data_IF_979414386704
#
_entry.id   IF_979414386704
#
_cell.length_a   1.000
_cell.length_b   1.000
_cell.length_c   1.000
_cell.angle_alpha   90.00
_cell.angle_beta   90.00
_cell.angle_gamma   90.00
#
_symmetry.space_group_name_H-M   'P 1'
#
loop_
_entity.id
_entity.type
_entity.pdbx_description
1 polymer ?
#
# COMPACT_ATOMS: atom_id res chain seq x y z
N UNK A 1 -16.19 -17.97 0.12
CA UNK A 1 -15.44 -17.07 -0.74
C UNK A 1 -14.60 -15.68 -0.17
N UNK A 2 -13.29 -15.43 0.31
CA UNK A 2 -12.78 -14.50 0.58
C UNK A 2 -13.08 -13.24 0.39
N UNK A 3 -13.64 -12.22 0.07
CA UNK A 3 -13.71 -10.91 -0.39
C UNK A 3 -13.12 -9.53 0.55
N UNK A 4 -13.09 -10.31 1.61
CA UNK A 4 -13.39 -8.98 2.89
C UNK A 4 -11.58 -8.62 3.31
N UNK A 5 -11.14 -8.20 2.23
CA UNK A 5 -9.42 -7.90 2.42
C UNK A 5 -9.65 -6.26 2.26
N UNK A 6 -10.05 -5.81 3.51
CA UNK A 6 -9.78 -4.39 3.68
C UNK A 6 -8.43 -3.73 3.97
N UNK A 7 -7.98 -3.02 3.85
CA UNK A 7 -6.33 -2.56 3.97
C UNK A 7 -6.07 -1.12 4.98
N UNK A 8 -4.89 -0.33 4.26
CA UNK A 8 -4.48 0.88 5.36
C UNK A 8 -3.94 1.70 4.13
N UNK A 9 -5.00 3.05 5.13
CA UNK A 9 -4.93 4.10 4.11
C UNK A 9 -3.21 4.51 4.01
N UNK A 10 -2.97 4.68 2.61
CA UNK A 10 -1.27 4.96 2.29
C UNK A 10 -0.72 6.02 3.39
N UNK A 11 -1.55 7.48 3.65
CA UNK A 11 -0.81 8.50 4.38
C UNK A 11 -0.68 8.40 5.55
N UNK A 12 -1.96 8.02 6.03
CA UNK A 12 -2.07 8.10 7.46
C UNK A 12 -2.71 6.70 8.53
N UNK A 13 -2.38 5.62 7.27
CA UNK A 13 -2.37 3.87 8.32
C UNK A 13 -2.95 3.75 8.98
N UNK A 14 -4.53 4.80 8.79
CA UNK A 14 -5.99 3.85 9.38
C UNK A 14 -6.19 2.97 8.34
N UNK A 15 -6.99 1.91 9.16
CA UNK A 15 -7.33 0.68 8.62
C UNK A 15 -8.69 0.96 8.20
N UNK A 16 -9.04 0.40 6.94
CA UNK A 16 -10.29 0.95 6.35
C UNK A 16 -10.61 -0.56 5.39
N UNK A 17 -12.19 -0.32 5.39
CA UNK A 17 -12.58 -1.13 4.85
C UNK A 17 -12.48 -1.46 3.29
N UNK A 18 -13.10 -2.59 2.36
CA UNK A 18 -13.30 -2.71 1.14
C UNK A 18 -14.20 -1.37 0.83
N UNK A 19 -15.17 -1.48 1.22
CA UNK A 19 -16.48 0.14 0.82
C UNK A 19 -15.78 0.85 1.25
N UNK A 20 -14.29 1.45 1.40
CA UNK A 20 -13.95 3.22 1.53
C UNK A 20 -12.69 2.71 0.40
N UNK A 21 -12.71 1.93 -0.02
CA UNK A 21 -12.02 2.09 -1.52
C UNK A 21 -12.74 2.17 -3.15
N UNK A 22 -13.40 3.17 -3.22
CA UNK A 22 -14.71 3.35 -4.17
C UNK A 22 -14.03 4.28 -5.10
N UNK A 23 -14.03 4.77 -6.38
CA UNK A 23 -13.42 5.52 -7.18
C UNK A 23 -12.91 6.65 -6.49
N UNK A 24 -13.41 7.45 -6.18
CA UNK A 24 -13.48 8.62 -5.75
C UNK A 24 -13.66 8.92 -3.99
N UNK A 25 -13.50 7.26 -3.33
CA UNK A 25 -13.39 7.48 -1.47
C UNK A 25 -12.34 8.20 -1.23
N UNK A 26 -12.42 8.87 -0.05
CA UNK A 26 -11.70 9.53 0.59
C UNK A 26 -11.48 8.63 2.15
N UNK A 27 -9.84 8.68 2.85
CA UNK A 27 -9.81 8.40 4.17
C UNK A 27 -10.92 9.37 5.06
N UNK A 28 -11.68 8.81 6.15
CA UNK A 28 -12.26 9.54 7.14
C UNK A 28 -11.45 10.39 8.03
N UNK A 29 -10.55 9.59 8.40
CA UNK A 29 -9.38 10.19 8.91
C UNK A 29 -8.84 11.46 8.31
N UNK A 30 -8.30 11.50 7.00
CA UNK A 30 -6.90 12.27 6.79
C UNK A 30 -7.52 12.96 5.26
N UNK A 31 -9.17 12.96 4.66
CA UNK A 31 -9.41 13.53 3.90
C UNK A 31 -8.30 13.00 2.07
N UNK A 32 -7.20 12.13 2.35
CA UNK A 32 -6.66 11.69 1.32
C UNK A 32 -7.56 10.28 0.36
N UNK A 33 -7.52 10.54 -1.01
CA UNK A 33 -7.96 9.10 -1.74
C UNK A 33 -7.21 8.06 -1.18
N UNK A 34 -8.19 7.17 -1.40
CA UNK A 34 -8.04 5.65 -1.37
C UNK A 34 -7.56 5.06 -1.90
N UNK A 35 -7.92 5.24 -3.25
CA UNK A 35 -7.84 4.07 -4.37
C UNK A 35 -7.17 4.65 -5.06
N UNK A 36 -5.44 4.88 -4.71
CA UNK A 36 -4.58 5.30 -5.41
C UNK A 36 -3.36 4.18 -5.76
N UNK A 37 -2.08 4.85 -6.28
CA UNK A 37 -1.35 3.44 -6.63
C UNK A 37 -0.56 3.11 -5.45
N UNK A 38 -0.25 4.31 -4.42
CA UNK A 38 0.38 4.51 -3.08
C UNK A 38 -0.20 3.34 -2.22
N UNK A 39 -2.04 3.38 -2.86
CA UNK A 39 -2.61 2.88 -1.11
C UNK A 39 -2.65 0.97 -2.31
N UNK A 40 -2.11 0.86 -3.26
CA UNK A 40 -2.86 -0.12 -4.11
C UNK A 40 -1.16 -1.57 -3.50
N UNK A 41 -1.22 -2.86 -3.11
CA UNK A 41 -0.16 -3.71 -2.65
C UNK A 41 0.69 -3.78 -3.94
N UNK A 42 0.78 -3.58 -5.32
CA UNK A 42 1.77 -3.60 -6.51
C UNK A 42 2.77 -2.30 -6.97
N UNK A 43 2.36 -1.23 -6.02
CA UNK A 43 3.47 -0.24 -5.92
C UNK A 43 4.13 -0.39 -5.24
N UNK A 44 5.40 -0.30 -6.54
CA UNK A 44 7.15 -0.28 -6.18
C UNK A 44 7.50 0.82 -6.75
N UNK A 45 8.16 1.62 -5.94
CA UNK A 45 8.97 3.19 -6.47
C UNK A 45 10.28 2.69 -7.61
N UNK A 46 10.21 1.47 -7.52
CA UNK A 46 11.90 0.65 -7.97
C UNK A 46 11.52 0.09 -9.46
N UNK A 47 10.15 -0.53 -9.47
CA UNK A 47 9.47 -1.14 -10.77
C UNK A 47 9.53 -0.25 -11.90
N UNK A 48 9.31 -0.65 -12.95
CA UNK A 48 8.98 -0.23 -14.32
C UNK A 48 7.43 0.19 -13.91
N UNK A 49 7.18 1.45 -14.28
CA UNK A 49 6.27 2.35 -14.49
C UNK A 49 5.77 2.59 -12.99
N UNK A 50 6.50 2.27 -11.36
CA UNK A 50 6.69 2.17 -10.68
C UNK A 50 5.11 1.15 -9.68
N UNK A 51 5.00 -0.10 -11.03
CA UNK A 51 3.98 -1.20 -10.42
C UNK A 51 4.87 -2.55 -11.09
N UNK A 52 4.56 -3.17 -9.77
CA UNK A 52 4.75 -4.37 -10.45
C UNK A 52 3.66 -5.31 -11.58
N UNK A 53 2.61 -5.08 -11.15
CA UNK A 53 1.16 -5.16 -12.61
C UNK A 53 2.11 -5.01 -14.08
N UNK A 54 3.00 -5.60 -14.77
CA UNK A 54 2.82 -4.91 -15.74
C UNK A 54 1.71 -5.03 -17.22
N UNK A 55 0.87 -5.40 -16.61
CA UNK A 55 -0.50 -5.03 -17.88
C UNK A 55 -1.42 -4.12 -17.16
N UNK A 56 -1.05 -3.18 -16.35
CA UNK A 56 -2.25 -2.26 -15.82
C UNK A 56 -1.40 -0.90 -16.47
N UNK A 57 -2.20 -0.14 -16.95
CA UNK A 57 -1.89 1.11 -17.45
C UNK A 57 -1.15 1.82 -16.36
N UNK A 58 0.14 3.11 -17.39
CA UNK A 58 0.48 3.60 -16.01
C UNK A 58 -0.35 4.79 -15.75
N UNK A 59 -0.24 5.07 -14.32
CA UNK A 59 -0.67 6.28 -13.60
C UNK A 59 -0.03 7.33 -13.71
N UNK A 60 0.06 8.78 -14.40
CA UNK A 60 1.23 9.55 -13.42
C UNK A 60 0.77 10.05 -12.31
N UNK A 61 0.03 10.19 -11.81
CA UNK A 61 -0.61 10.69 -10.13
C UNK A 61 -0.15 9.99 -9.70
N UNK A 62 0.12 9.07 -8.74
CA UNK A 62 0.46 7.91 -8.02
C UNK A 62 -0.54 8.20 -6.72
N UNK A 63 -1.16 9.81 -6.24
CA UNK A 63 -1.21 9.85 -4.96
C UNK A 63 -2.71 10.48 -5.04
N UNK A 64 -3.56 10.38 -6.00
CA UNK A 64 -4.55 11.09 -6.59
C UNK A 64 -5.34 9.04 -7.05
N UNK A 65 -6.47 9.40 -6.68
CA UNK A 65 -7.58 8.52 -7.04
C UNK A 65 -7.64 7.92 -8.52
N UNK A 66 -7.71 6.78 -8.67
CA UNK A 66 -7.33 6.09 -10.37
C UNK A 66 -8.41 5.16 -10.22
N UNK A 67 -8.07 4.51 -11.98
CA UNK A 67 -9.67 3.76 -12.98
C UNK A 67 -8.29 2.01 -12.09
N UNK A 68 -7.83 2.03 -12.20
CA UNK A 68 -6.74 1.08 -12.07
C UNK A 68 -7.66 -0.47 -12.28
N UNK A 69 -7.92 -0.87 -12.59
CA UNK A 69 -8.68 -2.83 -12.61
C UNK A 69 -7.88 -3.60 -12.05
N UNK A 70 -6.40 -3.17 -11.91
CA UNK A 70 -5.80 -4.49 -11.05
C UNK A 70 -5.29 -3.86 -9.63
N UNK A 71 -6.22 -2.34 -8.90
CA UNK A 71 -5.66 -1.77 -7.59
C UNK A 71 -6.48 -3.62 -6.50
N UNK A 72 -5.21 -3.55 -6.00
CA UNK A 72 -5.80 -4.23 -4.26
C UNK A 72 -5.27 -3.19 -3.10
N UNK A 73 -5.93 -3.43 -2.64
CA UNK A 73 -5.40 -2.66 -1.31
C UNK A 73 -4.29 -3.27 -0.46
N UNK A 74 -3.63 -2.05 0.02
CA UNK A 74 -2.27 -2.69 0.77
C UNK A 74 -3.02 -3.15 2.19
N UNK A 75 -3.20 -4.75 2.26
CA UNK A 75 -3.04 -5.15 4.25
C UNK A 75 -2.31 -5.26 4.44
N UNK A 76 -2.02 -4.11 5.74
CA UNK A 76 -0.85 -3.91 6.42
C UNK A 76 -1.05 -5.49 7.01
N UNK A 77 -0.63 -6.47 6.76
CA UNK A 77 0.41 -7.46 7.72
C UNK A 77 1.49 -6.75 8.20
N UNK A 78 1.72 -6.24 8.70
CA UNK A 78 2.57 -5.30 9.77
C UNK A 78 3.64 -4.76 8.55
N UNK A 79 3.66 -3.21 8.29
CA UNK A 79 4.90 -2.66 8.51
C UNK A 79 4.75 -3.05 10.17
N UNK A 80 5.50 -3.79 10.63
CA UNK A 80 6.26 -3.55 11.97
C UNK A 80 7.27 -2.68 11.59
N UNK A 81 7.23 -1.86 12.12
CA UNK A 81 7.99 -0.90 12.59
C UNK A 81 9.32 -1.30 13.89
N UNK A 82 9.58 -1.92 12.95
CA UNK A 82 11.13 -2.64 13.15
C UNK A 82 11.61 -1.08 13.46
N UNK A 83 12.05 -0.97 14.44
CA UNK A 83 12.95 0.40 14.47
C UNK A 83 14.26 0.24 14.35
N UNK A 84 14.73 1.24 13.77
CA UNK A 84 16.18 0.96 13.06
C UNK A 84 17.04 -0.05 14.20
N UNK A 85 16.72 -0.28 14.90
CA UNK A 85 17.50 -0.75 16.13
C UNK A 85 16.92 -2.43 16.50
N UNK A 86 15.99 -2.51 16.20
CA UNK A 86 15.28 -3.79 16.15
C UNK A 86 16.11 -4.61 14.23
N UNK A 87 16.02 -3.87 13.50
CA UNK A 87 16.78 -4.48 12.45
C UNK A 87 18.47 -4.53 12.36
N UNK A 88 18.72 -3.60 13.22
CA UNK A 88 20.28 -3.62 12.87
C UNK A 88 21.00 -4.83 14.40
N UNK A 89 20.00 -4.99 15.21
CA UNK A 89 20.22 -6.30 16.43
C UNK A 89 20.21 -7.72 15.23
N UNK A 90 18.98 -7.53 14.46
CA UNK A 90 18.67 -9.05 14.06
C UNK A 90 19.95 -8.93 12.58
N UNK A 91 20.16 -8.09 12.27
CA UNK A 91 21.53 -8.15 11.13
C UNK A 91 22.66 -8.60 11.73
N UNK A 92 22.89 -8.05 12.75
CA UNK A 92 24.27 -8.62 13.48
C UNK A 92 24.34 -9.69 13.98
N UNK A 93 22.51 -10.33 14.39
CA UNK A 93 22.87 -11.89 14.85
C UNK A 93 22.82 -12.94 13.72
N UNK A 94 23.02 -12.14 12.33
CA UNK A 94 23.11 -13.30 11.61
C UNK A 94 24.82 -13.37 10.98
N UNK A 95 24.94 -12.36 11.28
CA UNK A 95 26.98 -12.08 10.76
C UNK A 95 27.82 -12.72 12.02
N UNK A 96 27.25 -13.12 13.37
CA UNK A 96 27.60 -14.22 13.98
C UNK A 96 27.91 -15.31 14.51
N UNK A 97 28.25 -15.89 13.33
CA UNK A 97 28.69 -17.47 12.77
C UNK A 97 30.47 -17.21 12.38
#
# INVERSE_FOLDING_TARGET
MGYDQGGNCWSCGRTLTVLDYGRADTCPKCGRDTKTCKGCQFYDQHANNECHESQADPVLEKERSNFCDYFKPRSGTGSETSTRDALKAAAEALFKK
#
